data_IF_284499046419
#
_entry.id   IF_284499046419
#
_cell.length_a   1.000
_cell.length_b   1.000
_cell.length_c   1.000
_cell.angle_alpha   90.00
_cell.angle_beta   90.00
_cell.angle_gamma   90.00
#
_symmetry.space_group_name_H-M   'P 1'
#
loop_
_entity.id
_entity.type
_entity.pdbx_description
1 polymer ?
#
# COMPACT_ATOMS: atom_id res chain seq x y z
N UNK A 1 0.66 25.10 0.88
CA UNK A 1 0.97 24.21 1.14
C UNK A 1 -0.31 23.06 1.18
N UNK A 2 -0.33 21.64 0.31
CA UNK A 2 -1.25 21.00 0.64
C UNK A 2 -1.06 19.61 0.85
N UNK A 3 -1.52 19.95 2.43
CA UNK A 3 -1.31 18.69 3.18
C UNK A 3 -2.70 17.61 2.79
N UNK A 4 -1.29 16.51 2.19
CA UNK A 4 -1.93 15.23 1.73
C UNK A 4 -2.96 14.78 2.96
N UNK A 5 -4.21 14.50 2.85
CA UNK A 5 -5.20 13.98 3.73
C UNK A 5 -4.88 12.79 4.15
N UNK A 6 -3.98 12.03 4.97
CA UNK A 6 -3.86 11.03 5.62
C UNK A 6 -5.42 10.11 6.47
N UNK A 7 -5.53 9.14 5.80
CA UNK A 7 -6.24 8.43 6.00
C UNK A 7 -6.08 7.82 7.41
N UNK A 8 -7.01 8.19 8.27
CA UNK A 8 -7.00 7.60 9.83
C UNK A 8 -7.50 5.98 10.33
N UNK A 9 -6.93 4.98 9.92
CA UNK A 9 -6.88 3.68 10.42
C UNK A 9 -7.52 3.35 11.59
N UNK A 10 -6.80 3.39 12.75
CA UNK A 10 -7.60 3.19 14.36
C UNK A 10 -7.20 4.70 14.54
N UNK A 11 -7.46 5.28 15.88
CA UNK A 11 -7.72 5.79 16.83
C UNK A 11 -7.78 5.07 18.09
N UNK A 12 -6.85 5.40 19.25
CA UNK A 12 -6.80 4.98 20.43
C UNK A 12 -6.38 6.11 21.50
N UNK A 13 -7.45 6.98 22.25
CA UNK A 13 -7.36 8.11 23.34
C UNK A 13 -6.72 7.05 24.01
N UNK A 14 -6.49 8.05 25.43
CA UNK A 14 -6.13 7.86 26.84
C UNK A 14 -4.70 6.89 26.50
N UNK A 15 -3.81 7.42 25.91
CA UNK A 15 -2.91 6.64 26.02
C UNK A 15 -1.76 8.01 25.92
N UNK A 16 -0.76 6.96 27.06
CA UNK A 16 -0.02 8.03 28.10
C UNK A 16 1.66 7.77 26.96
N UNK A 17 2.68 9.00 26.38
CA UNK A 17 3.87 8.82 26.25
C UNK A 17 4.24 9.55 27.12
N UNK A 18 5.66 9.28 27.12
CA UNK A 18 6.38 9.75 28.78
C UNK A 18 5.76 10.71 29.65
N UNK A 19 5.43 11.73 30.34
CA UNK A 19 5.10 12.43 31.23
C UNK A 19 3.54 12.94 30.46
N UNK A 20 3.15 12.87 29.35
CA UNK A 20 1.72 13.26 28.54
C UNK A 20 0.78 12.14 28.49
N UNK A 21 -0.56 12.90 28.50
CA UNK A 21 -1.38 11.64 27.99
C UNK A 21 -2.11 12.83 27.26
N UNK A 22 -2.82 11.45 26.11
CA UNK A 22 -3.24 12.03 24.63
C UNK A 22 -3.67 10.96 23.91
N UNK A 23 -3.98 10.94 22.48
CA UNK A 23 -4.39 10.23 21.63
C UNK A 23 -3.50 9.13 21.07
N UNK A 24 -3.20 7.83 19.88
CA UNK A 24 -2.20 7.19 19.71
C UNK A 24 -3.51 7.41 18.09
N UNK A 25 -2.89 7.75 17.14
CA UNK A 25 -3.15 7.02 15.71
C UNK A 25 -2.62 6.71 14.78
N UNK A 26 -3.06 5.45 13.91
CA UNK A 26 -2.48 4.71 13.36
C UNK A 26 -2.65 5.08 12.25
N UNK A 27 -2.16 5.69 11.21
CA UNK A 27 -2.73 6.44 9.81
C UNK A 27 -1.69 5.04 8.65
N UNK A 28 -2.42 5.89 7.51
CA UNK A 28 -1.71 4.79 6.55
C UNK A 28 -0.57 4.43 6.23
N UNK A 29 0.17 5.14 6.41
CA UNK A 29 1.87 5.32 6.42
C UNK A 29 2.99 5.37 7.88
N UNK A 30 1.99 5.75 8.63
CA UNK A 30 2.72 6.80 9.99
C UNK A 30 1.99 5.91 11.46
N UNK A 31 2.85 5.83 12.29
CA UNK A 31 1.83 5.73 13.68
C UNK A 31 2.26 7.69 14.53
N UNK A 32 1.35 8.33 14.79
CA UNK A 32 1.44 9.61 15.02
C UNK A 32 0.74 9.47 16.92
N UNK A 33 1.31 10.32 17.15
CA UNK A 33 0.30 10.47 18.70
C UNK A 33 0.84 12.19 18.95
N UNK A 34 -0.24 12.53 19.40
CA UNK A 34 -0.92 13.79 19.95
C UNK A 34 -1.16 13.87 21.09
N UNK A 35 -0.65 14.68 22.14
CA UNK A 35 -1.12 15.37 23.38
C UNK A 35 -2.55 15.75 23.46
N UNK A 36 -3.29 15.45 24.32
CA UNK A 36 -4.92 16.07 24.81
C UNK A 36 -4.90 17.64 24.43
N UNK A 37 -3.77 18.67 24.99
CA UNK A 37 -3.64 19.78 25.29
C UNK A 37 -3.35 20.84 24.58
N UNK A 38 -2.87 19.69 22.95
CA UNK A 38 -1.71 20.47 21.81
C UNK A 38 -2.60 19.93 20.61
N UNK A 39 -2.97 21.15 19.94
CA UNK A 39 -3.17 20.44 18.12
C UNK A 39 -1.65 20.19 17.69
N UNK A 40 -0.45 19.64 18.09
CA UNK A 40 0.79 19.71 17.13
C UNK A 40 0.77 18.12 17.73
N UNK A 41 1.36 17.68 16.25
CA UNK A 41 1.40 16.07 16.92
C UNK A 41 2.85 15.83 17.44
N UNK A 42 3.01 15.10 18.19
CA UNK A 42 4.20 15.15 19.22
C UNK A 42 5.44 14.35 18.79
N UNK A 43 4.64 13.29 18.23
CA UNK A 43 5.42 11.74 17.70
C UNK A 43 4.68 11.54 16.50
N UNK A 44 5.70 11.36 15.34
CA UNK A 44 5.45 10.79 13.97
C UNK A 44 6.61 9.60 13.47
N UNK A 45 5.94 8.52 13.61
CA UNK A 45 6.77 7.24 13.30
C UNK A 45 6.57 6.70 12.08
N UNK A 46 7.23 6.72 10.64
CA UNK A 46 6.90 5.86 9.90
C UNK A 46 7.16 4.68 9.59
N UNK A 47 5.88 4.04 9.54
CA UNK A 47 5.98 2.36 9.27
C UNK A 47 7.25 1.61 8.89
N UNK A 48 7.50 2.06 7.87
CA UNK A 48 9.05 2.04 7.58
C UNK A 48 10.42 1.63 8.24
N UNK A 49 10.29 3.00 9.22
CA UNK A 49 11.06 2.83 10.13
C UNK A 49 11.29 2.27 11.19
N UNK A 50 10.02 1.33 11.35
CA UNK A 50 9.90 0.57 12.65
C UNK A 50 10.20 -0.80 12.10
N UNK A 51 11.29 -1.23 13.19
CA UNK A 51 11.88 -2.41 13.29
C UNK A 51 11.20 -3.57 13.70
N UNK A 52 10.72 -3.32 15.05
CA UNK A 52 9.88 -4.41 15.88
C UNK A 52 8.84 -3.63 16.46
N UNK A 53 7.81 -4.32 17.40
CA UNK A 53 6.80 -3.99 18.37
C UNK A 53 7.17 -4.89 19.21
N UNK A 54 6.42 -4.30 20.77
CA UNK A 54 6.74 -5.04 21.96
C UNK A 54 5.84 -4.94 22.76
N UNK A 55 4.84 -5.86 23.24
CA UNK A 55 3.85 -5.51 24.07
C UNK A 55 4.44 -6.04 25.52
N UNK A 56 3.82 -5.81 26.73
CA UNK A 56 3.78 -5.56 28.26
C UNK A 56 3.37 -7.27 28.49
N UNK A 57 3.82 -8.01 29.13
CA UNK A 57 3.64 -9.55 29.50
C UNK A 57 2.04 -9.19 29.72
N UNK A 58 1.28 -10.76 30.28
CA UNK A 58 0.10 -10.31 30.56
C UNK A 58 0.22 -10.57 32.27
N UNK A 59 -0.53 -9.85 33.07
CA UNK A 59 -0.73 -9.80 34.71
C UNK A 59 0.70 -8.73 35.15
N UNK A 60 1.41 -7.92 34.51
CA UNK A 60 1.65 -6.52 34.17
C UNK A 60 0.78 -5.42 34.77
N UNK A 61 1.08 -4.86 35.71
CA UNK A 61 -0.17 -3.84 36.39
C UNK A 61 0.12 -2.73 35.12
N UNK A 62 1.13 -2.63 34.33
CA UNK A 62 1.24 -1.29 33.11
C UNK A 62 0.87 -2.26 31.88
N UNK A 63 -0.23 -1.24 31.03
CA UNK A 63 -0.49 -2.27 29.73
C UNK A 63 0.27 -1.33 28.90
N UNK A 64 1.36 -1.99 28.23
CA UNK A 64 2.34 -1.36 27.55
C UNK A 64 2.57 -1.41 25.97
N UNK A 65 2.70 -0.65 24.88
CA UNK A 65 3.25 -1.15 23.61
C UNK A 65 4.48 -0.30 23.50
N UNK A 66 5.74 -0.97 23.14
CA UNK A 66 6.91 -0.33 22.89
C UNK A 66 7.00 -0.53 21.12
N UNK A 67 7.48 0.21 20.81
CA UNK A 67 8.03 0.52 18.96
C UNK A 67 9.25 1.05 19.12
N UNK A 68 10.37 0.07 18.37
CA UNK A 68 11.79 -0.05 18.47
C UNK A 68 11.73 0.58 16.76
N UNK A 69 12.64 1.67 17.11
CA UNK A 69 13.38 1.88 14.99
C UNK A 69 14.55 1.32 14.82
N UNK A 70 14.62 1.65 13.57
CA UNK A 70 15.89 0.87 13.20
C UNK A 70 16.62 1.50 13.49
N UNK A 71 17.09 2.78 13.94
CA UNK A 71 17.63 4.08 14.15
C UNK A 71 18.43 3.42 15.43
N UNK A 72 17.44 2.73 16.44
CA UNK A 72 17.20 2.49 17.95
C UNK A 72 16.84 3.20 18.34
N UNK A 73 15.93 4.27 18.31
CA UNK A 73 15.44 4.90 19.38
C UNK A 73 14.20 3.87 19.83
N UNK A 74 13.75 4.00 20.69
CA UNK A 74 12.69 3.77 21.38
C UNK A 74 11.30 4.39 22.07
N UNK A 75 9.95 3.88 21.55
CA UNK A 75 8.96 4.84 22.07
C UNK A 75 8.25 3.85 22.46
N UNK A 76 7.75 3.96 24.08
CA UNK A 76 7.01 3.10 25.12
C UNK A 76 5.66 3.76 25.28
N UNK A 77 4.55 3.14 24.59
CA UNK A 77 3.01 3.74 25.03
C UNK A 77 2.46 3.12 26.02
N UNK A 78 1.59 3.70 27.09
CA UNK A 78 1.29 3.22 28.17
C UNK A 78 -0.51 3.45 28.24
N UNK A 79 -0.84 2.32 28.13
CA UNK A 79 -2.32 2.71 27.98
C UNK A 79 -3.18 2.39 29.20
N UNK A 80 -3.59 3.61 29.95
CA UNK A 80 -4.78 3.67 31.06
C UNK A 80 -5.71 4.04 30.75
N UNK A 81 -6.77 3.17 30.08
CA UNK A 81 -8.03 3.10 29.47
C UNK A 81 -8.69 3.13 31.09
N UNK A 82 -9.65 4.17 31.69
CA UNK A 82 -10.22 4.08 32.49
C UNK A 82 -11.90 2.82 32.72
N UNK A 83 -11.87 2.47 31.96
CA UNK A 83 -12.60 1.47 32.14
C UNK A 83 -12.33 -0.04 32.36
N UNK A 84 -11.20 0.07 32.58
CA UNK A 84 -9.85 -1.11 33.87
C UNK A 84 -9.53 -1.61 32.87
N UNK A 85 -8.78 -2.62 33.40
CA UNK A 85 -7.71 -2.90 33.00
C UNK A 85 -7.58 -4.20 31.70
N UNK A 86 -8.68 -4.62 31.69
CA UNK A 86 -9.43 -5.38 30.52
C UNK A 86 -9.36 -3.87 29.52
N UNK A 87 -9.98 -3.40 29.40
CA UNK A 87 -10.49 -2.29 28.21
C UNK A 87 -8.93 -1.82 27.64
N UNK A 88 -7.80 -1.57 28.57
CA UNK A 88 -6.26 -1.25 28.39
C UNK A 88 -5.66 -2.05 27.47
N UNK A 89 -5.79 -3.71 28.00
CA UNK A 89 -5.50 -4.53 27.17
C UNK A 89 -5.79 -4.71 25.88
N UNK A 90 -7.38 -4.51 25.70
CA UNK A 90 -8.15 -4.68 24.22
C UNK A 90 -7.55 -3.37 23.62
N UNK A 91 -7.35 -2.58 23.98
CA UNK A 91 -7.06 -0.92 22.89
C UNK A 91 -5.77 -1.52 22.85
N UNK A 92 -4.80 -2.12 23.70
CA UNK A 92 -3.27 -2.22 23.44
C UNK A 92 -3.48 -3.16 22.21
N UNK A 93 -3.94 -4.20 22.52
CA UNK A 93 -4.13 -5.39 21.35
C UNK A 93 -4.51 -5.21 20.21
N UNK A 94 -5.34 -4.11 20.07
CA UNK A 94 -6.10 -3.59 18.96
C UNK A 94 -4.87 -3.19 17.44
N UNK A 95 -4.27 -1.98 18.98
CA UNK A 95 -3.41 -1.24 18.12
C UNK A 95 -1.81 -2.09 17.24
N UNK A 96 -1.40 -3.48 18.56
CA UNK A 96 -0.16 -4.31 18.38
C UNK A 96 -1.48 -5.41 16.79
N UNK A 97 -2.07 -5.98 16.82
CA UNK A 97 -3.01 -6.65 15.60
C UNK A 97 -2.84 -5.73 14.22
N UNK A 98 -3.01 -4.95 14.22
CA UNK A 98 -3.08 -3.68 12.89
C UNK A 98 -1.61 -3.60 12.76
N UNK A 99 -0.78 -2.84 13.51
CA UNK A 99 0.55 -3.24 13.68
C UNK A 99 1.25 -4.01 13.11
N UNK A 100 0.99 -5.94 13.26
CA UNK A 100 0.99 -6.67 13.02
C UNK A 100 0.78 -7.38 11.76
N UNK A 101 -0.17 -6.59 10.52
CA UNK A 101 -0.93 -6.65 10.14
C UNK A 101 -0.19 -5.43 8.78
N UNK A 102 0.58 -4.62 9.46
CA UNK A 102 0.71 -3.12 8.45
C UNK A 102 2.21 -3.34 7.92
N UNK A 103 3.27 -3.81 9.39
CA UNK A 103 4.53 -3.63 9.36
C UNK A 103 5.20 -4.31 8.17
N UNK A 104 4.27 -5.25 7.83
CA UNK A 104 5.04 -6.48 7.02
C UNK A 104 5.10 -6.28 5.57
N UNK A 105 3.75 -5.21 5.26
CA UNK A 105 3.51 -4.51 4.39
C UNK A 105 4.56 -3.82 3.96
N UNK A 106 4.72 -2.56 4.42
CA UNK A 106 5.91 -1.79 4.52
C UNK A 106 7.45 -2.27 4.36
N UNK A 107 7.77 -2.97 5.28
CA UNK A 107 9.23 -4.29 4.91
C UNK A 107 9.22 -4.14 3.36
N UNK A 108 8.13 -5.34 2.98
CA UNK A 108 8.41 -5.66 1.39
C UNK A 108 8.59 -4.36 0.61
N UNK A 109 7.05 -3.48 1.12
CA UNK A 109 7.75 -1.84 0.26
C UNK A 109 8.65 -1.35 -0.06
N UNK A 110 9.91 -1.54 1.02
CA UNK A 110 11.02 -1.09 1.25
C UNK A 110 12.30 -2.06 0.44
N UNK A 111 12.15 -3.55 0.58
CA UNK A 111 12.71 -4.19 -0.18
C UNK A 111 12.62 -4.38 -1.35
N UNK A 112 11.47 -4.07 -2.04
CA UNK A 112 11.13 -4.09 -2.92
C UNK A 112 12.06 -2.74 -3.95
N UNK A 113 11.52 -1.65 -3.23
CA UNK A 113 11.98 -0.17 -3.56
C UNK A 113 13.38 -0.45 -3.80
N UNK A 114 14.20 -1.02 -2.61
CA UNK A 114 15.65 -1.45 -3.07
C UNK A 114 15.67 -2.66 -3.85
N UNK A 115 15.78 -3.67 -4.17
CA UNK A 115 15.35 -4.08 -5.35
C UNK A 115 15.60 -3.45 -6.40
N UNK A 116 14.59 -3.03 -6.78
CA UNK A 116 14.12 -2.03 -7.74
C UNK A 116 15.29 -1.08 -8.17
N UNK A 117 16.32 -0.25 -7.02
CA UNK A 117 16.63 0.57 -7.32
C UNK A 117 18.76 -0.33 -7.48
N UNK A 118 18.92 -1.19 -6.96
CA UNK A 118 19.93 -2.27 -7.29
C UNK A 118 19.70 -2.76 -8.74
N UNK A 119 18.31 -3.13 -9.12
CA UNK A 119 18.03 -3.52 -10.33
C UNK A 119 18.96 -2.38 -11.38
N UNK A 120 18.32 -1.07 -11.43
CA UNK A 120 18.65 0.21 -12.20
C UNK A 120 20.23 0.38 -11.92
N UNK A 121 20.74 0.71 -10.66
CA UNK A 121 22.24 0.45 -10.83
C UNK A 121 22.82 -0.74 -11.62
N UNK A 122 22.41 -1.68 -11.56
CA UNK A 122 23.55 -2.73 -12.46
C UNK A 122 22.56 -2.89 -13.80
N UNK A 123 21.57 -2.25 -14.18
CA UNK A 123 21.28 -1.90 -15.86
C UNK A 123 21.65 -1.02 -16.42
N UNK A 124 22.64 0.06 -15.41
CA UNK A 124 22.80 1.29 -16.40
C UNK A 124 24.01 1.60 -15.32
N UNK A 125 25.45 1.11 -16.02
CA UNK A 125 26.64 1.75 -15.68
C UNK A 125 27.47 2.97 -15.67
N UNK A 126 26.24 3.55 -16.29
CA UNK A 126 26.88 5.42 -15.99
C UNK A 126 26.05 5.64 -14.89
N UNK A 127 24.82 5.13 -14.61
CA UNK A 127 24.27 5.79 -12.80
C UNK A 127 25.17 5.05 -11.93
N UNK A 128 25.44 3.75 -11.98
CA UNK A 128 26.28 3.23 -10.98
C UNK A 128 27.61 4.05 -10.81
N UNK A 129 28.29 4.62 -11.96
CA UNK A 129 29.69 5.31 -11.88
C UNK A 129 29.04 6.70 -10.87
N UNK A 130 28.44 6.96 -11.03
CA UNK A 130 27.75 8.58 -10.86
C UNK A 130 27.26 7.88 -8.92
N UNK A 131 26.65 6.92 -8.59
CA UNK A 131 26.15 6.78 -7.34
C UNK A 131 27.56 6.73 -6.80
N UNK A 132 28.57 5.21 -7.12
CA UNK A 132 30.12 5.55 -6.88
C UNK A 132 30.75 7.22 -6.30
N UNK A 133 30.47 7.87 -6.89
CA UNK A 133 31.31 9.18 -6.71
C UNK A 133 31.08 10.06 -6.16
N UNK A 134 29.59 9.80 -6.14
CA UNK A 134 28.67 10.97 -4.60
C UNK A 134 28.64 10.26 -3.87
N UNK A 135 28.36 9.18 -3.56
CA UNK A 135 27.71 8.54 -3.05
C UNK A 135 28.85 7.63 -1.60
N UNK A 136 29.65 7.06 -2.39
CA UNK A 136 30.77 6.40 -1.87
C UNK A 136 31.89 7.32 -1.19
N UNK A 137 31.65 8.46 -1.72
CA UNK A 137 32.96 9.67 -1.56
C UNK A 137 32.25 10.55 -0.12
N UNK A 138 31.14 10.06 -0.03
CA UNK A 138 30.35 10.63 1.08
C UNK A 138 30.09 12.31 0.57
N UNK A 139 29.71 12.29 -0.46
CA UNK A 139 29.28 13.89 -1.16
C UNK A 139 27.75 14.13 -1.19
N UNK A 140 26.87 13.28 -1.16
CA UNK A 140 25.72 13.26 -0.96
C UNK A 140 25.14 11.97 0.25
N UNK A 141 24.56 11.82 0.76
CA UNK A 141 23.65 10.93 0.75
C UNK A 141 22.55 9.92 0.28
N UNK A 142 22.48 8.21 0.03
CA UNK A 142 21.93 7.64 -0.73
C UNK A 142 20.62 8.42 -0.99
N UNK A 143 19.80 9.01 0.07
CA UNK A 143 18.49 9.35 0.03
C UNK A 143 19.03 10.51 -1.26
N UNK A 144 19.43 11.28 -0.72
CA UNK A 144 19.81 12.82 -1.98
C UNK A 144 19.74 12.58 -3.08
N UNK A 145 20.79 11.29 -3.52
CA UNK A 145 21.09 10.86 -4.91
C UNK A 145 19.72 10.17 -5.34
N UNK A 146 18.91 9.34 -4.67
CA UNK A 146 18.06 8.92 -5.39
C UNK A 146 17.17 9.76 -5.94
N UNK A 147 16.55 11.32 -5.04
CA UNK A 147 15.84 12.03 -5.03
C UNK A 147 16.29 13.12 -5.81
N UNK A 148 17.23 13.12 -6.22
CA UNK A 148 18.11 14.05 -7.11
C UNK A 148 18.38 13.91 -8.55
N UNK A 149 19.41 12.85 -8.12
CA UNK A 149 20.18 12.48 -9.19
C UNK A 149 19.77 11.38 -10.18
N UNK A 150 19.09 10.70 -9.84
CA UNK A 150 18.55 9.54 -10.06
C UNK A 150 17.15 9.55 -10.84
N UNK A 151 16.43 10.69 -10.47
CA UNK A 151 14.94 11.21 -11.26
C UNK A 151 14.76 10.67 -12.57
N UNK A 152 15.89 11.20 -12.87
CA UNK A 152 15.64 10.83 -14.54
C UNK A 152 15.41 9.03 -15.37
N UNK A 153 16.04 8.29 -14.11
CA UNK A 153 15.98 6.96 -14.53
C UNK A 153 15.04 6.43 -14.05
N UNK A 154 14.30 7.12 -12.88
CA UNK A 154 13.43 6.19 -12.21
C UNK A 154 12.14 6.32 -12.97
N UNK A 155 12.08 7.40 -13.85
CA UNK A 155 11.19 7.88 -14.58
C UNK A 155 11.29 7.47 -15.59
N UNK A 156 12.08 7.26 -16.43
CA UNK A 156 12.17 6.46 -17.82
C UNK A 156 11.86 5.01 -17.85
N UNK A 157 12.04 4.29 -16.36
CA UNK A 157 11.88 2.81 -16.05
C UNK A 157 10.01 2.89 -15.76
N UNK A 158 9.33 4.30 -15.00
CA UNK A 158 8.21 4.25 -15.08
C UNK A 158 7.50 4.23 -16.14
N UNK A 159 7.93 5.19 -17.48
CA UNK A 159 7.58 4.97 -18.36
C UNK A 159 7.71 3.75 -19.59
N UNK A 160 8.34 2.81 -19.01
CA UNK A 160 8.61 1.26 -19.72
C UNK A 160 7.40 0.65 -19.46
N UNK A 161 6.79 0.88 -18.23
CA UNK A 161 4.99 0.07 -18.28
C UNK A 161 4.63 0.90 -19.23
N UNK A 162 5.10 0.23 -20.27
CA UNK A 162 3.52 0.50 -21.52
C UNK A 162 2.81 -0.76 -21.67
N UNK A 163 1.49 -0.13 -21.65
CA UNK A 163 0.56 -1.17 -22.07
C UNK A 163 0.33 -1.52 -23.01
N UNK A 164 0.66 -3.00 -23.26
CA UNK A 164 0.41 -3.69 -24.61
C UNK A 164 -0.70 -3.55 -25.72
N UNK A 165 -0.52 -2.40 -26.39
CA UNK A 165 -1.21 -2.15 -27.44
C UNK A 165 -2.60 -3.57 -27.53
N UNK A 166 -3.71 -3.43 -27.73
CA UNK A 166 -4.98 -4.30 -28.03
C UNK A 166 -4.72 -4.63 -29.83
N UNK A 167 -4.43 -5.88 -30.19
CA UNK A 167 -4.13 -5.64 -31.99
C UNK A 167 -5.72 -5.23 -31.98
N UNK A 168 -5.82 -4.59 -33.46
CA UNK A 168 -7.11 -4.47 -33.68
C UNK A 168 -7.84 -5.95 -34.83
N UNK A 169 -6.91 -6.62 -34.69
CA UNK A 169 -7.23 -8.21 -35.05
C UNK A 169 -8.43 -9.00 -33.86
N UNK A 170 -7.63 -8.75 -32.94
CA UNK A 170 -7.85 -9.40 -31.64
C UNK A 170 -9.65 -9.98 -31.29
N UNK A 171 -10.67 -9.25 -31.52
CA UNK A 171 -12.03 -9.32 -31.71
C UNK A 171 -12.41 -10.53 -32.63
N UNK A 172 -11.53 -10.05 -33.96
CA UNK A 172 -11.72 -11.90 -35.22
C UNK A 172 -11.53 -12.68 -34.91
N UNK A 173 -10.78 -13.04 -33.86
CA UNK A 173 -10.34 -14.36 -33.40
C UNK A 173 -11.41 -15.16 -32.34
N UNK A 174 -12.26 -14.28 -31.68
CA UNK A 174 -13.12 -14.44 -30.77
C UNK A 174 -14.13 -15.19 -31.68
N UNK A 175 -14.11 -16.90 -31.83
CA UNK A 175 -15.39 -17.19 -32.69
C UNK A 175 -16.77 -18.13 -31.84
N UNK A 176 -17.47 -18.06 -32.13
CA UNK A 176 -18.84 -18.32 -31.77
C UNK A 176 -18.58 -19.83 -31.87
N UNK A 177 -19.21 -20.36 -30.27
CA UNK A 177 -19.48 -21.64 -30.42
C UNK A 177 -20.68 -22.14 -30.47
N UNK A 178 -21.21 -23.40 -30.88
CA UNK A 178 -22.29 -23.39 -30.95
C UNK A 178 -22.77 -24.74 -29.98
N UNK A 179 -23.73 -24.11 -28.68
CA UNK A 179 -23.48 -25.11 -27.79
C UNK A 179 -25.18 -25.71 -28.57
N UNK A 180 -25.07 -27.18 -28.82
CA UNK A 180 -26.11 -28.14 -29.07
C UNK A 180 -27.65 -27.58 -29.26
N UNK A 181 -28.49 -26.09 -28.36
CA UNK A 181 -29.63 -25.84 -28.07
C UNK A 181 -29.65 -25.00 -28.61
N UNK A 182 -29.40 -24.39 -30.32
CA UNK A 182 -29.75 -22.91 -30.84
C UNK A 182 -28.93 -21.94 -29.63
N UNK A 183 -27.85 -22.37 -29.04
CA UNK A 183 -27.50 -21.08 -28.49
C UNK A 183 -25.98 -20.81 -29.14
N UNK A 184 -25.79 -19.49 -29.05
CA UNK A 184 -24.56 -18.85 -29.27
C UNK A 184 -23.59 -18.79 -28.23
N UNK A 185 -22.58 -19.13 -28.14
CA UNK A 185 -21.98 -19.07 -26.27
C UNK A 185 -20.09 -18.83 -26.94
N UNK A 186 -19.63 -17.82 -26.33
CA UNK A 186 -18.50 -17.56 -26.39
C UNK A 186 -17.44 -18.22 -25.25
N UNK A 187 -16.41 -18.34 -25.79
CA UNK A 187 -15.44 -18.78 -24.82
C UNK A 187 -14.35 -17.35 -24.67
N UNK A 188 -14.77 -16.68 -23.52
CA UNK A 188 -14.29 -15.34 -23.46
C UNK A 188 -13.55 -16.04 -22.13
N UNK A 189 -11.80 -15.60 -22.16
CA UNK A 189 -11.24 -15.26 -20.75
C UNK A 189 -11.26 -13.87 -20.08
N UNK A 190 -10.78 -14.04 -18.99
CA UNK A 190 -10.64 -12.95 -18.11
C UNK A 190 -9.44 -11.86 -19.21
N UNK A 191 -8.58 -12.25 -19.75
CA UNK A 191 -7.68 -11.57 -20.31
C UNK A 191 -8.04 -10.82 -22.07
N UNK A 192 -9.05 -11.65 -22.75
CA UNK A 192 -9.75 -11.07 -23.77
C UNK A 192 -10.64 -10.34 -22.58
N UNK A 193 -11.10 -10.23 -21.59
CA UNK A 193 -12.90 -8.98 -21.14
C UNK A 193 -11.52 -8.06 -20.96
N UNK A 194 -10.80 -7.98 -20.28
CA UNK A 194 -9.61 -6.64 -19.94
C UNK A 194 -8.91 -6.00 -21.25
N UNK A 195 -9.15 -6.93 -22.97
CA UNK A 195 -8.44 -6.06 -23.68
C UNK A 195 -10.02 -5.54 -24.33
N UNK A 196 -11.06 -6.07 -23.96
CA UNK A 196 -12.57 -5.54 -24.63
C UNK A 196 -12.44 -3.93 -24.43
N UNK A 197 -12.54 -4.06 -22.59
CA UNK A 197 -12.84 -2.94 -21.86
C UNK A 197 -11.76 -1.80 -22.14
N UNK A 198 -10.44 -2.00 -22.34
CA UNK A 198 -9.46 -1.06 -22.96
C UNK A 198 -10.03 -0.90 -24.50
N UNK A 199 -10.66 -1.32 -24.84
CA UNK A 199 -10.82 -0.84 -26.35
C UNK A 199 -12.19 -0.05 -26.80
N UNK A 200 -13.13 -0.43 -25.98
CA UNK A 200 -14.34 -0.04 -25.39
C UNK A 200 -14.59 0.41 -23.94
N UNK A 201 -14.07 1.09 -23.35
CA UNK A 201 -14.84 1.86 -21.82
C UNK A 201 -16.15 1.93 -21.63
N UNK A 202 -16.96 2.07 -22.79
CA UNK A 202 -18.58 2.19 -22.69
C UNK A 202 -18.96 0.70 -22.30
N UNK A 203 -18.30 -0.65 -22.75
CA UNK A 203 -18.23 -1.83 -22.24
C UNK A 203 -18.31 -2.25 -20.92
N UNK A 204 -17.13 -1.90 -20.18
CA UNK A 204 -16.79 -1.63 -19.34
C UNK A 204 -17.76 -0.98 -18.30
N UNK A 205 -18.23 0.41 -18.47
CA UNK A 205 -19.59 0.69 -18.21
C UNK A 205 -20.77 -0.31 -18.06
N UNK A 206 -20.75 -0.69 -18.72
CA UNK A 206 -22.28 -0.99 -19.22
C UNK A 206 -22.18 -2.04 -18.12
N UNK A 207 -21.04 -3.34 -18.35
CA UNK A 207 -21.08 -4.20 -17.42
C UNK A 207 -21.38 -4.25 -15.80
N UNK A 208 -20.62 -3.44 -15.70
CA UNK A 208 -20.41 -2.89 -14.09
C UNK A 208 -21.91 -2.80 -13.64
N UNK A 209 -22.63 -2.24 -14.91
CA UNK A 209 -24.03 -1.75 -13.95
C UNK A 209 -25.16 -2.99 -14.02
N UNK A 210 -24.84 -4.19 -15.11
CA UNK A 210 -25.73 -4.95 -15.06
C UNK A 210 -25.47 -6.04 -15.15
N UNK A 211 -24.23 -6.61 -15.03
CA UNK A 211 -23.60 -7.80 -14.31
C UNK A 211 -22.72 -7.77 -12.59
N UNK A 212 -23.79 -8.63 -12.11
CA UNK A 212 -24.35 -9.66 -12.16
C UNK A 212 -26.08 -9.26 -11.91
N UNK A 213 -26.36 -8.62 -11.45
CA UNK A 213 -27.19 -7.74 -11.07
C UNK A 213 -28.58 -7.91 -12.13
N UNK A 214 -28.70 -7.75 -13.44
CA UNK A 214 -29.59 -7.76 -14.62
C UNK A 214 -29.65 -8.66 -15.29
N UNK A 215 -28.19 -9.45 -15.91
CA UNK A 215 -27.49 -10.14 -16.27
C UNK A 215 -26.52 -11.04 -16.26
N UNK A 216 -26.41 -12.35 -16.50
CA UNK A 216 -24.97 -13.19 -16.66
C UNK A 216 -24.23 -12.67 -17.59
N UNK A 217 -23.07 -12.92 -16.86
CA UNK A 217 -21.54 -12.75 -17.58
C UNK A 217 -21.80 -13.32 -19.21
N UNK A 218 -21.93 -14.46 -19.67
CA UNK A 218 -22.48 -15.41 -20.57
C UNK A 218 -23.66 -14.54 -21.31
N UNK A 219 -24.65 -14.09 -20.99
CA UNK A 219 -25.51 -13.36 -21.79
C UNK A 219 -25.43 -12.03 -22.39
N UNK A 220 -24.65 -10.97 -21.11
CA UNK A 220 -24.07 -10.08 -21.56
C UNK A 220 -23.28 -9.50 -22.60
N UNK A 221 -21.68 -10.95 -22.72
CA UNK A 221 -20.81 -11.11 -23.92
C UNK A 221 -21.77 -11.91 -25.41
N UNK A 222 -22.96 -12.59 -25.36
CA UNK A 222 -24.07 -13.08 -26.26
C UNK A 222 -24.38 -11.93 -27.12
N UNK A 223 -24.74 -10.90 -26.27
CA UNK A 223 -25.00 -9.86 -26.68
C UNK A 223 -24.62 -8.63 -27.24
N UNK A 224 -23.06 -8.36 -26.59
CA UNK A 224 -22.05 -7.04 -26.95
C UNK A 224 -22.04 -7.75 -28.66
N UNK A 225 -21.28 -9.51 -28.38
CA UNK A 225 -20.99 -10.02 -30.10
C UNK A 225 -21.94 -9.66 -31.26
N UNK A 226 -23.12 -9.83 -30.97
CA UNK A 226 -24.34 -10.12 -31.41
C UNK A 226 -24.82 -8.74 -32.19
N UNK A 227 -24.28 -7.81 -31.42
CA UNK A 227 -25.21 -5.69 -31.34
C UNK A 227 -24.16 -5.62 -32.31
#
# INVERSE_FOLDING_TARGET
>A
MTTSSEDVLLQVPQVRFKKGDGTLFLMDQRLAWMMENRDTVSISHLYADIKTQKISPEGKAKVQLQVVLHNGVTSTFHFFNRNGPQAQAADRDRVKELLQTLLPKFKRKVDRELEEKNKLLSSNPALLQLYRDLVMTEVVTSEEFWAQHATQYTKAQNAQVQEIGVSGAFLADIKPQTDGCNGLKYNITADIIECIFKTYPAVKKKYIEHVPAKLTESQFWTKFFQS
#
